data_IF_427829688719
#
_entry.id   IF_427829688719
#
_cell.length_a   1.000
_cell.length_b   1.000
_cell.length_c   1.000
_cell.angle_alpha   90.00
_cell.angle_beta   90.00
_cell.angle_gamma   90.00
#
_symmetry.space_group_name_H-M   'P 1'
#
loop_
_entity.id
_entity.type
_entity.pdbx_description
1 polymer ?
#
# COMPACT_ATOMS: atom_id res chain seq x y z
N UNK A 1 -0.65 5.35 -6.04
CA UNK A 1 0.24 4.27 -5.56
C UNK A 1 1.36 4.97 -5.04
N UNK A 2 2.11 4.48 -4.65
CA UNK A 2 3.34 5.32 -3.39
C UNK A 2 4.72 4.04 -3.87
N UNK A 3 5.80 4.55 -3.78
CA UNK A 3 6.85 3.57 -4.00
C UNK A 3 7.95 4.08 -2.78
N UNK A 4 8.75 3.12 -2.02
CA UNK A 4 9.32 3.93 -0.59
C UNK A 4 10.46 2.41 -0.87
N UNK A 5 12.19 3.15 -0.40
CA UNK A 5 13.01 2.08 -0.17
C UNK A 5 13.54 2.06 1.08
N UNK A 6 13.08 3.69 1.66
CA UNK A 6 12.99 4.10 3.55
C UNK A 6 12.72 2.79 4.34
N UNK A 7 13.63 2.84 5.35
CA UNK A 7 13.06 1.50 6.10
C UNK A 7 11.58 1.67 6.71
N UNK A 8 10.89 1.18 6.19
CA UNK A 8 9.00 1.07 6.73
C UNK A 8 8.94 0.18 7.02
N UNK A 9 9.89 -1.27 7.12
CA UNK A 9 9.36 -2.63 7.17
C UNK A 9 10.05 -2.07 9.41
N UNK A 10 8.31 -2.47 9.97
CA UNK A 10 8.97 -3.03 11.41
C UNK A 10 8.55 -4.90 11.13
N UNK A 11 7.95 -5.55 12.23
CA UNK A 11 7.94 -6.39 12.82
C UNK A 11 6.80 -6.72 11.96
N UNK A 12 5.41 -6.27 12.31
CA UNK A 12 4.29 -6.47 12.39
C UNK A 12 3.67 -6.01 10.82
N UNK A 13 4.49 -4.62 10.73
CA UNK A 13 3.22 -3.72 9.41
C UNK A 13 4.54 -2.80 9.00
N UNK A 14 3.93 -2.07 7.90
CA UNK A 14 4.49 -1.30 6.95
C UNK A 14 4.74 0.04 7.83
N UNK A 15 5.37 1.07 8.31
CA UNK A 15 4.93 2.51 8.41
C UNK A 15 4.90 3.28 7.37
N UNK A 16 3.87 4.24 6.81
CA UNK A 16 4.00 4.87 5.87
C UNK A 16 3.86 6.41 5.88
N UNK A 17 4.55 7.14 5.31
CA UNK A 17 3.91 8.89 5.49
C UNK A 17 3.63 8.71 4.20
N UNK A 18 2.25 9.88 4.00
CA UNK A 18 1.45 10.30 2.85
C UNK A 18 1.26 11.69 3.22
N UNK A 19 0.88 12.75 2.03
CA UNK A 19 0.43 13.71 2.08
C UNK A 19 -1.13 13.80 2.79
N UNK A 20 -1.38 14.69 3.52
CA UNK A 20 -2.72 14.46 4.03
C UNK A 20 -3.89 14.96 2.92
N UNK A 21 -3.67 15.38 2.01
CA UNK A 21 -4.49 15.53 0.81
C UNK A 21 -4.37 14.01 -0.10
N UNK A 22 -3.66 13.15 0.22
CA UNK A 22 -3.86 11.73 -0.17
C UNK A 22 -4.37 11.36 0.16
N UNK A 23 -4.61 11.26 1.92
CA UNK A 23 -5.32 10.63 2.55
C UNK A 23 -6.65 11.05 2.68
N UNK A 24 -7.03 12.17 2.74
CA UNK A 24 -8.24 12.29 2.45
C UNK A 24 -8.80 12.22 1.10
N UNK A 25 -7.86 11.99 0.23
CA UNK A 25 -8.78 11.70 -1.04
C UNK A 25 -8.78 10.07 -1.28
N UNK A 26 -8.52 9.51 -0.46
CA UNK A 26 -8.36 7.50 -0.32
C UNK A 26 -9.45 7.53 0.75
N UNK A 27 -9.48 8.04 1.72
CA UNK A 27 -10.77 7.88 2.66
C UNK A 27 -12.28 8.38 2.22
N UNK A 28 -12.51 9.24 1.22
CA UNK A 28 -13.47 9.59 0.77
C UNK A 28 -14.52 8.38 0.26
N UNK A 29 -15.70 8.08 0.91
CA UNK A 29 -16.49 7.52 0.46
C UNK A 29 -17.85 7.86 -0.61
N UNK A 30 -17.63 9.32 -1.15
CA UNK A 30 -18.18 9.75 -2.22
C UNK A 30 -17.68 9.41 -3.54
N UNK A 31 -16.79 8.48 -4.15
CA UNK A 31 -16.83 8.03 -4.99
C UNK A 31 -16.90 6.36 -5.06
N UNK A 32 -17.41 6.54 -6.56
CA UNK A 32 -18.57 5.61 -6.97
C UNK A 32 -17.28 4.00 -7.55
N UNK A 33 -15.99 4.13 -7.37
CA UNK A 33 -15.08 3.53 -7.34
C UNK A 33 -14.28 3.65 -6.20
N UNK A 34 -14.09 2.28 -5.06
CA UNK A 34 -13.43 2.80 -3.96
C UNK A 34 -11.93 2.92 -4.47
N UNK A 35 -10.98 3.34 -3.40
CA UNK A 35 -10.09 4.03 -4.09
C UNK A 35 -8.72 2.69 -2.53
N UNK A 36 -7.86 2.78 -2.82
CA UNK A 36 -6.46 1.45 -2.36
C UNK A 36 -5.82 2.32 -2.19
N UNK A 37 -4.81 2.30 -1.61
CA UNK A 37 -3.23 2.48 -1.12
C UNK A 37 -2.55 1.27 -1.37
N UNK A 38 -2.07 1.66 -2.63
CA UNK A 38 -0.77 0.48 -2.90
C UNK A 38 0.31 1.32 -2.79
N UNK A 39 1.45 0.55 -1.82
CA UNK A 39 2.94 0.89 -1.16
C UNK A 39 3.74 0.10 -1.76
N UNK A 40 4.66 0.29 -3.06
CA UNK A 40 6.30 -0.91 -3.32
C UNK A 40 6.72 -0.41 -2.20
N UNK A 41 7.68 -1.72 -1.75
CA UNK A 41 8.69 -1.16 -0.71
C UNK A 41 9.95 -2.26 -2.00
N UNK A 42 10.88 -1.40 -1.83
CA UNK A 42 12.13 -1.76 -2.53
C UNK A 42 13.29 -1.88 -1.98
N UNK A 43 14.19 -2.54 -2.58
CA UNK A 43 15.77 -2.18 -1.72
C UNK A 43 16.65 -0.92 -1.79
N UNK A 44 17.17 -0.19 -0.68
CA UNK A 44 17.42 1.13 -1.00
C UNK A 44 18.91 1.18 -2.66
N UNK A 45 19.59 -0.06 -2.57
CA UNK A 45 20.34 -0.15 -3.75
C UNK A 45 19.49 -0.73 -5.02
N UNK A 46 19.21 0.45 -6.10
CA UNK A 46 18.94 -0.44 -7.27
C UNK A 46 19.47 -1.46 -7.83
N UNK A 47 20.82 -1.88 -7.97
CA UNK A 47 21.38 -3.27 -8.06
C UNK A 47 20.82 -4.37 -7.48
N UNK A 48 20.34 -4.45 -6.48
CA UNK A 48 19.55 -5.32 -5.90
C UNK A 48 18.15 -5.40 -5.92
N UNK A 49 17.53 -4.69 -7.04
CA UNK A 49 15.92 -4.72 -7.27
C UNK A 49 15.35 -5.96 -8.06
N UNK A 50 16.37 -6.17 -8.55
CA UNK A 50 16.72 -7.17 -9.59
C UNK A 50 17.78 -8.50 -9.59
N UNK A 51 17.18 -9.57 -9.18
CA UNK A 51 18.12 -10.91 -9.42
C UNK A 51 18.19 -11.55 -10.81
N UNK A 52 19.07 -11.35 -11.75
CA UNK A 52 18.93 -12.55 -12.91
C UNK A 52 19.99 -13.24 -13.44
N UNK A 53 19.50 -14.54 -13.53
CA UNK A 53 20.56 -15.49 -13.66
C UNK A 53 19.98 -16.46 -14.38
N UNK A 54 20.71 -17.49 -15.46
CA UNK A 54 20.01 -18.73 -16.25
C UNK A 54 19.00 -18.90 -15.42
N UNK A 55 18.88 -19.50 -14.43
CA UNK A 55 17.87 -20.12 -13.47
C UNK A 55 16.86 -19.70 -13.02
N UNK A 56 16.75 -18.15 -12.47
CA UNK A 56 15.56 -17.64 -12.32
C UNK A 56 15.81 -15.82 -13.01
N UNK A 57 14.46 -15.38 -12.53
CA UNK A 57 14.30 -13.57 -12.55
C UNK A 57 13.69 -13.59 -10.78
N UNK A 58 14.60 -12.84 -10.02
CA UNK A 58 13.57 -12.59 -8.92
C UNK A 58 13.70 -10.90 -8.86
N UNK A 59 12.25 -10.55 -8.17
CA UNK A 59 12.25 -9.35 -8.12
C UNK A 59 12.30 -9.17 -6.92
N UNK A 60 13.02 -8.11 -5.87
CA UNK A 60 13.18 -8.15 -4.57
C UNK A 60 12.13 -7.18 -3.36
N UNK A 61 11.83 -7.50 -3.03
CA UNK A 61 10.50 -6.97 -1.95
C UNK A 61 9.01 -7.36 -2.81
N UNK A 62 7.70 -6.62 -2.16
CA UNK A 62 6.72 -6.81 -2.66
C UNK A 62 5.97 -5.21 -2.49
N UNK A 63 4.27 -5.59 -3.23
CA UNK A 63 3.53 -4.25 -2.91
C UNK A 63 2.91 -4.28 -2.03
N UNK A 64 2.69 -3.97 -0.74
CA UNK A 64 1.63 -3.82 -0.37
C UNK A 64 0.20 -2.96 -0.28
N UNK A 65 -0.83 -3.42 0.26
CA UNK A 65 -1.98 -2.56 0.33
C UNK A 65 -2.63 -2.26 1.50
N UNK A 66 -3.87 -0.98 1.55
CA UNK A 66 -4.62 -0.79 2.37
C UNK A 66 -6.17 0.13 1.68
N UNK A 67 -7.31 -0.45 2.29
CA UNK A 67 -8.17 0.59 1.88
C UNK A 67 -8.19 1.64 3.32
N UNK A 68 -8.37 2.94 2.94
CA UNK A 68 -8.44 3.67 4.01
C UNK A 68 -10.50 4.54 3.74
N UNK A 69 -10.70 3.68 3.19
CA UNK A 69 -12.47 4.39 2.69
C UNK A 69 -12.94 4.27 4.28
N UNK A 70 -13.51 5.12 4.24
CA UNK A 70 -14.38 5.77 6.15
C UNK A 70 -13.77 5.78 7.04
N UNK A 71 -12.34 5.54 7.50
CA UNK A 71 -11.50 5.96 7.90
C UNK A 71 -11.79 7.16 8.74
N UNK A 72 -11.52 7.53 9.89
CA UNK A 72 -11.80 8.84 10.49
C UNK A 72 -10.74 9.99 10.07
N UNK A 73 -11.39 11.14 10.06
CA UNK A 73 -10.06 12.68 9.41
C UNK A 73 -9.44 12.42 10.30
N UNK A 74 -7.83 12.99 10.09
CA UNK A 74 -6.71 13.20 10.43
C UNK A 74 -6.79 14.57 11.46
N UNK A 75 -6.41 14.38 12.22
CA UNK A 75 -6.95 15.14 13.69
C UNK A 75 -5.22 15.71 13.95
N UNK A 76 -4.34 15.82 14.18
CA UNK A 76 -3.12 15.37 14.17
C UNK A 76 -2.58 16.83 13.45
N UNK A 77 -0.98 17.61 14.33
CA UNK A 77 -0.82 18.60 13.21
C UNK A 77 0.62 17.78 12.43
N UNK A 78 0.35 18.77 11.43
CA UNK A 78 1.14 18.86 9.83
C UNK A 78 0.02 18.59 9.04
N UNK A 79 1.31 18.37 7.71
CA UNK A 79 0.93 17.51 6.16
C UNK A 79 0.63 16.64 6.04
N UNK A 80 1.22 15.33 7.18
CA UNK A 80 1.96 14.31 6.26
C UNK A 80 0.71 13.49 7.66
N UNK A 81 0.03 12.23 7.22
CA UNK A 81 -0.83 10.75 8.07
C UNK A 81 0.29 9.98 7.53
N UNK A 82 0.36 9.35 8.96
CA UNK A 82 1.24 7.88 9.09
C UNK A 82 0.51 7.03 8.88
N UNK A 83 0.62 6.10 8.36
CA UNK A 83 -0.58 4.59 7.75
C UNK A 83 0.45 3.17 7.99
N UNK A 84 -0.20 2.66 8.65
CA UNK A 84 0.32 1.39 9.26
C UNK A 84 -0.50 0.31 8.13
N UNK A 85 0.53 -0.44 7.45
CA UNK A 85 -0.33 -1.48 6.76
C UNK A 85 0.40 -2.95 6.95
N UNK A 86 -0.26 -3.87 7.47
CA UNK A 86 -0.06 -5.23 8.36
C UNK A 86 0.98 -5.87 6.93
N UNK A 87 1.77 -6.84 7.67
CA UNK A 87 2.32 -7.23 6.40
C UNK A 87 1.63 -8.28 5.96
N UNK A 88 0.84 -8.97 6.16
CA UNK A 88 -0.07 -10.05 5.55
C UNK A 88 -0.94 -9.21 4.54
N UNK A 89 -1.01 -8.37 4.07
CA UNK A 89 -1.64 -7.29 3.42
C UNK A 89 -0.96 -7.25 2.01
N UNK A 90 -0.14 -8.35 1.86
CA UNK A 90 0.54 -8.27 0.34
C UNK A 90 -0.51 -7.73 -1.15
N UNK A 91 0.06 -7.31 -2.13
CA UNK A 91 -0.53 -6.57 -3.03
C UNK A 91 -0.35 -8.13 -4.17
N UNK A 92 -1.18 -9.38 -3.84
CA UNK A 92 -0.83 -10.28 -4.82
C UNK A 92 -1.59 -10.64 -5.95
N UNK A 93 -1.86 -11.47 -6.86
CA UNK A 93 -3.18 -11.63 -7.63
C UNK A 93 -4.17 -12.36 -6.67
N UNK A 94 -4.05 -13.20 -5.58
CA UNK A 94 -5.35 -13.54 -4.58
C UNK A 94 -6.05 -12.36 -4.02
N UNK A 95 -4.89 -11.41 -3.66
CA UNK A 95 -5.61 -10.45 -2.92
C UNK A 95 -5.95 -9.09 -3.86
N UNK A 96 -5.71 -9.10 -5.23
CA UNK A 96 -6.30 -8.12 -5.51
C UNK A 96 -7.49 -8.66 -6.60
N UNK A 97 -7.86 -10.11 -6.62
CA UNK A 97 -9.28 -11.07 -6.89
C UNK A 97 -9.99 -10.56 -6.08
N UNK A 98 -9.47 -10.72 -4.96
CA UNK A 98 -10.33 -10.60 -3.06
C UNK A 98 -11.13 -9.39 -3.02
N UNK A 99 -10.27 -8.37 -3.50
CA UNK A 99 -10.45 -6.84 -3.53
C UNK A 99 -11.97 -6.52 -4.81
N UNK A 100 -11.16 -6.90 -6.08
CA UNK A 100 -12.58 -6.76 -7.27
C UNK A 100 -13.62 -7.61 -6.60
N UNK A 101 -14.12 -8.21 -5.36
CA UNK A 101 -14.91 -9.35 -5.45
C UNK A 101 -15.74 -8.73 -4.42
N UNK A 102 -14.62 -8.20 -3.15
CA UNK A 102 -15.59 -7.32 -2.78
C UNK A 102 -16.17 -5.62 -2.69
N UNK A 103 -15.66 -4.87 -3.88
CA UNK A 103 -16.11 -4.13 -4.46
C UNK A 103 -17.80 -4.74 -5.14
N UNK A 104 -17.16 -5.49 -6.13
CA UNK A 104 -18.71 -6.11 -6.85
C UNK A 104 -19.80 -6.32 -6.17
N UNK A 105 -19.33 -6.95 -4.41
CA UNK A 105 -20.50 -7.20 -3.50
C UNK A 105 -21.21 -5.60 -2.59
N UNK A 106 -20.12 -5.19 -3.04
CA UNK A 106 -20.35 -3.58 -2.30
C UNK A 106 -20.21 -3.85 -0.77
N UNK A 107 -19.15 -4.40 -0.54
CA UNK A 107 -18.81 -4.82 0.70
C UNK A 107 -17.23 -3.98 1.23
N UNK A 108 -16.65 -3.13 0.41
CA UNK A 108 -15.41 -2.68 0.27
C UNK A 108 -15.43 -1.35 0.86
#
# INVERSE_FOLDING_TARGET
MKCTSANVLADEHLSIRIPLKNYDDLRDERFLVPRILVVVYVPDDINHWLCHSEDKLALHHCGYWKSLSGMEAYTGKGNKVTIHIPRNQQFTVESLKHIMNEIAQRRF
#
